data_IF_974315455810
#
_entry.id   IF_974315455810
#
_cell.length_a   1.000
_cell.length_b   1.000
_cell.length_c   1.000
_cell.angle_alpha   90.00
_cell.angle_beta   90.00
_cell.angle_gamma   90.00
#
_symmetry.space_group_name_H-M   'P 1'
#
loop_
_entity.id
_entity.type
_entity.pdbx_description
1 polymer ?
#
# COMPACT_ATOMS: atom_id res chain seq x y z
N UNK A 1 17.47 17.59 11.93
CA UNK A 1 16.38 17.79 10.93
C UNK A 1 15.35 16.35 11.60
N UNK A 2 13.75 16.69 11.31
CA UNK A 2 13.10 15.71 11.60
C UNK A 2 12.19 15.67 10.88
N UNK A 3 11.91 14.37 9.73
CA UNK A 3 11.10 14.55 8.87
C UNK A 3 10.40 12.81 9.11
N UNK A 4 8.61 13.39 8.69
CA UNK A 4 7.37 12.31 8.77
C UNK A 4 6.39 13.05 7.48
N UNK A 5 6.37 11.76 6.78
CA UNK A 5 5.85 11.25 6.12
C UNK A 5 4.78 10.21 5.74
N UNK A 6 3.47 10.52 5.63
CA UNK A 6 2.85 9.22 5.61
C UNK A 6 2.24 8.83 4.54
N UNK A 7 2.54 7.37 3.89
CA UNK A 7 1.45 7.26 2.87
C UNK A 7 0.28 7.03 2.43
N UNK A 8 -0.40 8.24 2.31
CA UNK A 8 -1.73 7.66 2.03
C UNK A 8 -2.40 7.27 1.18
N UNK A 9 -3.31 6.73 1.37
CA UNK A 9 -4.20 5.90 -0.09
C UNK A 9 -4.87 6.93 -0.92
N UNK A 10 -4.78 7.81 -2.41
CA UNK A 10 -5.45 8.01 -3.08
C UNK A 10 -7.04 8.03 -3.26
N UNK A 11 -7.92 9.30 -2.75
CA UNK A 11 -9.09 8.97 -2.68
C UNK A 11 -9.48 8.29 -3.97
N UNK A 12 -9.10 8.22 -5.32
CA UNK A 12 -9.47 7.35 -6.36
C UNK A 12 -9.42 5.87 -6.62
N UNK A 13 -8.62 5.48 -5.59
CA UNK A 13 -8.36 3.99 -5.22
C UNK A 13 -9.59 3.64 -4.99
N UNK A 14 -9.84 4.12 -3.75
CA UNK A 14 -10.89 3.68 -2.91
C UNK A 14 -12.30 3.73 -4.11
N UNK A 15 -12.20 4.50 -4.99
CA UNK A 15 -13.51 4.80 -5.62
C UNK A 15 -13.79 3.86 -6.59
N UNK A 16 -11.89 2.89 -7.59
CA UNK A 16 -12.54 1.66 -8.00
C UNK A 16 -12.24 0.89 -7.07
N UNK A 17 -11.71 0.83 -6.25
CA UNK A 17 -12.07 -0.98 -5.34
C UNK A 17 -13.82 -0.73 -5.30
N UNK A 18 -14.18 -0.05 -4.50
CA UNK A 18 -15.82 0.22 -3.68
C UNK A 18 -16.43 -0.33 -5.20
N UNK A 19 -16.36 0.72 -6.58
CA UNK A 19 -16.93 -0.08 -7.30
C UNK A 19 -16.91 -0.90 -7.87
N UNK A 20 -15.66 -1.43 -7.86
CA UNK A 20 -15.03 -2.67 -8.79
C UNK A 20 -16.38 -3.73 -8.17
N UNK A 21 -16.23 -3.91 -6.69
CA UNK A 21 -17.08 -5.04 -5.78
C UNK A 21 -18.80 -4.50 -5.93
N UNK A 22 -19.07 -3.12 -6.05
CA UNK A 22 -20.35 -2.89 -6.44
C UNK A 22 -20.63 -3.68 -7.60
N UNK A 23 -19.80 -3.66 -8.63
CA UNK A 23 -20.79 -4.26 -9.57
C UNK A 23 -20.81 -6.14 -9.58
N UNK A 24 -20.11 -6.94 -8.75
CA UNK A 24 -20.40 -8.29 -8.43
C UNK A 24 -21.33 -8.15 -7.49
N UNK A 25 -21.73 -7.06 -6.65
CA UNK A 25 -22.58 -7.41 -5.76
C UNK A 25 -23.95 -7.06 -6.18
N UNK A 26 -24.44 -5.98 -7.52
CA UNK A 26 -25.54 -5.95 -8.58
C UNK A 26 -25.39 -7.27 -9.36
N UNK A 27 -24.69 -7.72 -9.76
CA UNK A 27 -24.34 -8.78 -10.78
C UNK A 27 -25.39 -9.97 -9.27
N UNK A 28 -25.32 -10.20 -8.51
CA UNK A 28 -25.97 -11.00 -7.57
C UNK A 28 -27.18 -10.63 -7.32
N UNK A 29 -27.37 -9.14 -6.63
CA UNK A 29 -28.43 -8.67 -6.57
C UNK A 29 -29.52 -8.88 -7.30
N UNK A 30 -29.66 -8.73 -8.61
CA UNK A 30 -30.16 -8.39 -9.93
C UNK A 30 -30.70 -10.39 -9.83
N UNK A 31 -30.15 -11.26 -9.66
CA UNK A 31 -30.58 -12.96 -9.79
C UNK A 31 -30.75 -13.71 -8.71
N UNK A 32 -30.96 -13.21 -7.59
CA UNK A 32 -30.80 -14.03 -6.22
C UNK A 32 -32.07 -13.05 -4.98
N UNK A 33 -30.71 -12.64 -4.47
CA UNK A 33 -31.46 -11.34 -3.80
C UNK A 33 -30.80 -10.34 -3.01
N UNK A 34 -30.47 -9.03 -2.53
CA UNK A 34 -29.97 -8.25 -1.95
C UNK A 34 -28.68 -8.90 -0.29
N UNK A 35 -29.28 -10.06 0.13
CA UNK A 35 -28.57 -10.59 0.99
C UNK A 35 -27.62 -11.86 0.60
N UNK A 36 -28.02 -12.67 -0.25
CA UNK A 36 -26.94 -13.21 -1.16
C UNK A 36 -26.19 -12.80 -1.74
N UNK A 37 -26.23 -11.64 -2.54
CA UNK A 37 -25.91 -10.27 -2.77
C UNK A 37 -23.85 -10.23 -1.75
N UNK A 38 -24.88 -9.20 -0.30
CA UNK A 38 -24.20 -8.61 0.87
C UNK A 38 -23.18 -10.15 1.52
N UNK A 39 -23.88 -11.11 1.46
CA UNK A 39 -23.00 -12.19 1.70
C UNK A 39 -21.65 -12.53 0.93
N UNK A 40 -21.85 -12.92 -0.87
CA UNK A 40 -21.03 -12.30 -1.47
C UNK A 40 -19.55 -11.76 -1.64
N UNK A 41 -20.10 -10.43 -1.39
CA UNK A 41 -19.24 -9.17 -1.34
C UNK A 41 -18.78 -8.54 0.01
N UNK A 42 -19.18 -8.86 1.03
CA UNK A 42 -18.69 -8.31 2.24
C UNK A 42 -17.73 -8.73 2.50
N UNK A 43 -17.46 -10.08 2.50
CA UNK A 43 -15.51 -10.75 2.85
C UNK A 43 -14.67 -9.79 1.93
N UNK A 44 -14.50 -9.77 0.24
CA UNK A 44 -13.53 -9.21 0.11
C UNK A 44 -13.63 -7.30 0.21
N UNK A 45 -15.04 -7.02 0.33
CA UNK A 45 -15.02 -5.56 0.39
C UNK A 45 -14.09 -5.45 1.87
N UNK A 46 -14.28 -6.10 3.03
CA UNK A 46 -13.46 -6.04 4.48
C UNK A 46 -11.77 -6.32 3.81
N UNK A 47 -11.80 -7.46 3.23
CA UNK A 47 -10.30 -7.62 2.90
C UNK A 47 -9.62 -6.45 2.10
N UNK A 48 -10.56 -5.77 1.42
CA UNK A 48 -10.06 -4.57 0.39
C UNK A 48 -9.79 -3.46 1.58
N UNK A 49 -11.09 -3.11 2.05
CA UNK A 49 -10.76 -2.05 2.89
C UNK A 49 -9.34 -2.58 4.00
N UNK A 50 -8.93 -3.64 4.39
CA UNK A 50 -7.83 -3.88 5.50
C UNK A 50 -6.40 -3.76 5.02
N UNK A 51 -6.92 -4.28 3.62
CA UNK A 51 -5.49 -4.13 2.83
C UNK A 51 -4.47 -2.21 2.81
N UNK A 52 -5.73 -1.94 2.55
CA UNK A 52 -6.09 0.23 2.20
C UNK A 52 -5.37 0.62 3.09
N UNK A 53 -6.17 0.33 4.31
CA UNK A 53 -5.76 0.73 5.65
C UNK A 53 -4.37 0.19 6.08
N UNK A 54 -3.93 -0.56 5.94
CA UNK A 54 -2.92 -1.28 6.60
C UNK A 54 -1.65 -0.44 5.40
N UNK A 55 -1.91 -0.11 4.15
CA UNK A 55 -0.92 0.60 3.38
C UNK A 55 -1.19 1.95 3.95
N UNK A 56 -1.64 2.46 4.58
CA UNK A 56 -2.08 4.31 4.69
C UNK A 56 -1.19 4.47 6.14
N UNK A 57 -1.06 3.57 7.00
CA UNK A 57 -0.39 3.20 8.14
C UNK A 57 0.92 3.38 8.07
N UNK A 58 2.04 3.27 6.89
CA UNK A 58 3.57 3.19 6.67
C UNK A 58 3.74 4.39 7.04
N UNK A 59 4.68 5.13 7.66
CA UNK A 59 4.94 5.94 7.82
C UNK A 59 6.60 6.08 7.68
N UNK A 60 6.63 7.21 6.93
CA UNK A 60 8.73 7.44 7.12
C UNK A 60 9.13 8.67 7.44
N UNK A 61 10.01 8.09 8.64
CA UNK A 61 10.22 9.35 9.94
C UNK A 61 11.54 8.98 9.97
N UNK A 62 12.24 10.25 10.11
CA UNK A 62 14.22 10.05 9.60
C UNK A 62 14.27 11.60 11.05
N UNK A 63 14.76 10.92 12.24
CA UNK A 63 15.56 11.42 13.68
C UNK A 63 16.48 11.39 13.72
N UNK A 64 17.11 11.93 15.03
CA UNK A 64 18.38 11.49 15.45
C UNK A 64 18.24 9.89 15.75
N UNK A 65 17.66 9.85 16.17
CA UNK A 65 17.99 7.77 16.76
C UNK A 65 17.59 7.07 15.35
N UNK A 66 17.00 7.78 14.33
CA UNK A 66 17.23 6.51 13.32
C UNK A 66 16.21 7.05 11.86
N UNK A 67 15.80 6.05 10.86
CA UNK A 67 14.90 6.04 10.14
C UNK A 67 13.83 4.94 10.28
N UNK A 68 12.67 5.19 10.07
CA UNK A 68 11.69 4.45 10.37
C UNK A 68 11.09 4.27 8.92
N UNK A 69 10.37 3.14 8.53
CA UNK A 69 9.85 3.08 6.90
C UNK A 69 8.43 2.07 7.78
N UNK A 70 7.38 2.16 8.06
CA UNK A 70 6.28 1.25 8.32
C UNK A 70 6.80 1.10 9.89
N UNK A 71 6.81 -0.60 10.12
CA UNK A 71 7.06 -0.98 11.58
C UNK A 71 8.70 -1.54 11.25
N UNK A 72 9.47 -1.09 10.16
CA UNK A 72 10.70 -1.48 10.73
C UNK A 72 11.42 0.14 11.09
N UNK A 73 12.71 -0.13 11.43
CA UNK A 73 13.50 0.59 12.02
C UNK A 73 14.96 0.47 12.07
N UNK A 74 15.85 1.37 11.86
CA UNK A 74 17.09 1.42 11.67
C UNK A 74 18.07 2.54 12.53
N UNK A 75 19.46 1.75 12.92
CA UNK A 75 19.92 2.85 13.86
C UNK A 75 20.90 3.98 12.66
N UNK A 76 21.32 5.31 13.33
CA UNK A 76 21.85 5.72 12.36
C UNK A 76 23.83 5.19 12.15
N UNK A 77 24.62 4.56 12.72
CA UNK A 77 25.48 4.12 12.40
C UNK A 77 25.21 2.46 11.32
N UNK A 78 24.23 2.22 11.10
CA UNK A 78 23.66 1.34 10.01
C UNK A 78 23.22 1.43 9.06
N UNK A 79 23.10 3.18 8.71
CA UNK A 79 22.43 3.66 7.41
C UNK A 79 23.83 4.04 6.55
N UNK A 80 23.28 3.30 5.49
CA UNK A 80 24.24 3.63 4.34
C UNK A 80 24.29 4.89 3.61
N UNK A 81 24.86 5.19 2.49
CA UNK A 81 24.69 5.83 1.36
C UNK A 81 23.30 6.28 0.88
N UNK A 82 22.43 7.75 0.92
CA UNK A 82 21.20 7.87 -0.11
C UNK A 82 21.58 8.13 -1.10
N UNK A 83 21.01 7.55 -1.97
CA UNK A 83 21.19 7.53 -3.61
C UNK A 83 19.88 7.72 -3.87
N UNK A 84 19.44 8.83 -5.03
CA UNK A 84 18.83 9.00 -5.76
C UNK A 84 18.70 7.98 -6.78
N UNK A 85 17.46 7.01 -7.23
CA UNK A 85 17.69 6.53 -8.22
C UNK A 85 16.74 7.13 -9.48
N UNK A 86 16.70 6.64 -10.63
CA UNK A 86 16.38 7.06 -12.01
C UNK A 86 15.16 6.11 -12.09
N UNK A 87 14.67 6.57 -13.51
CA UNK A 87 12.98 5.26 -13.45
C UNK A 87 13.67 4.20 -13.94
N UNK A 88 14.92 4.30 -14.84
CA UNK A 88 15.15 2.66 -15.12
C UNK A 88 15.21 1.83 -13.75
N UNK A 89 16.43 2.62 -13.11
CA UNK A 89 16.74 1.38 -11.96
C UNK A 89 15.70 1.18 -10.84
N UNK A 90 14.82 1.78 -10.56
CA UNK A 90 13.56 2.01 -9.73
C UNK A 90 13.05 0.76 -10.44
N UNK A 91 13.19 0.66 -11.36
CA UNK A 91 11.86 -0.95 -12.43
C UNK A 91 12.74 -1.74 -12.46
N UNK A 92 14.00 -1.82 -12.26
CA UNK A 92 15.19 -2.66 -12.42
C UNK A 92 15.14 -3.52 -10.97
N UNK A 93 15.71 -2.38 -9.51
CA UNK A 93 15.15 -2.90 -8.34
C UNK A 93 14.27 -3.71 -7.88
N UNK A 94 12.37 -3.02 -8.62
CA UNK A 94 11.88 -3.27 -8.16
C UNK A 94 11.21 -4.58 -9.21
N UNK A 95 12.07 -5.42 -10.20
CA UNK A 95 11.29 -6.47 -11.11
C UNK A 95 12.59 -7.26 -11.25
N UNK A 96 13.41 -7.53 -12.17
CA UNK A 96 14.10 -8.30 -12.58
C UNK A 96 15.44 -8.37 -11.44
N UNK A 97 15.90 -7.17 -10.95
CA UNK A 97 16.73 -7.24 -9.86
C UNK A 97 16.37 -7.28 -8.49
N UNK A 98 15.11 -7.70 -8.22
CA UNK A 98 14.61 -7.74 -6.78
C UNK A 98 15.27 -8.02 -5.78
N UNK A 99 15.46 -8.30 -4.93
CA UNK A 99 16.47 -9.33 -3.64
C UNK A 99 15.17 -9.30 -2.44
N UNK A 100 14.85 -10.87 -2.85
CA UNK A 100 14.05 -11.51 -1.84
C UNK A 100 14.43 -11.12 -0.53
N UNK A 101 15.34 -11.16 0.19
CA UNK A 101 15.92 -10.77 1.43
C UNK A 101 15.73 -9.45 1.58
N UNK A 102 15.42 -8.54 0.69
CA UNK A 102 15.72 -6.85 1.03
C UNK A 102 14.18 -6.36 1.38
N UNK A 103 14.16 -5.31 2.56
CA UNK A 103 13.31 -4.53 3.05
C UNK A 103 12.96 -3.83 2.03
N UNK A 104 11.38 -3.82 1.43
CA UNK A 104 11.82 -2.41 0.51
C UNK A 104 10.09 -1.59 0.72
N UNK A 105 10.00 -0.45 0.76
CA UNK A 105 9.50 0.35 0.90
C UNK A 105 8.61 1.02 0.03
N UNK A 106 7.75 0.96 -0.94
CA UNK A 106 7.19 1.23 -2.04
C UNK A 106 6.24 1.91 -2.05
N UNK A 107 5.63 3.49 -2.73
CA UNK A 107 4.62 3.62 -2.69
C UNK A 107 3.86 3.46 -4.09
N UNK A 108 2.62 2.39 -3.93
CA UNK A 108 2.61 1.52 -5.53
C UNK A 108 1.54 2.74 -6.18
N UNK A 109 1.26 3.37 -5.73
CA UNK A 109 0.29 4.83 -6.56
C UNK A 109 1.22 5.97 -6.51
N UNK A 110 1.20 6.31 -8.18
CA UNK A 110 2.00 7.84 -8.25
C UNK A 110 0.94 8.37 -8.28
N UNK A 111 0.85 9.71 -7.33
CA UNK A 111 -0.15 10.79 -7.63
C UNK A 111 0.23 11.44 -8.67
#
# INVERSE_FOLDING_TARGET
MRFSERLWVPWWWWVLGVGFISTGWFAVAIYLDGAWATMATAPPMLVFCAAFVSWSVTEIKVDEAGLWAGGAFIEPQWLGQVRALSVSETKRILGVDAEVGAWQVVRPYRS
#
